data_IF_349208916408
#
_entry.id   IF_349208916408
#
_cell.length_a   1.000
_cell.length_b   1.000
_cell.length_c   1.000
_cell.angle_alpha   90.00
_cell.angle_beta   90.00
_cell.angle_gamma   90.00
#
_symmetry.space_group_name_H-M   'P 1'
#
loop_
_entity.id
_entity.type
_entity.pdbx_description
1 polymer ?
#
# COMPACT_ATOMS: atom_id res chain seq x y z
N UNK A 1 12.71 -6.99 -20.95
CA UNK A 1 11.86 -5.73 -20.42
C UNK A 1 10.93 -6.02 -19.83
N UNK A 2 10.66 -6.25 -18.33
CA UNK A 2 8.95 -6.70 -17.88
C UNK A 2 8.39 -5.65 -17.82
N UNK A 3 7.74 -5.46 -18.71
CA UNK A 3 6.81 -3.93 -18.94
C UNK A 3 5.44 -5.12 -18.13
N UNK A 4 5.08 -4.63 -16.79
CA UNK A 4 3.73 -4.99 -16.14
C UNK A 4 2.90 -4.10 -16.41
N UNK A 5 2.15 -4.50 -17.43
CA UNK A 5 0.93 -3.50 -17.78
C UNK A 5 -0.26 -3.87 -16.13
N UNK A 6 -0.01 -2.47 -15.63
CA UNK A 6 -0.74 -2.24 -14.42
C UNK A 6 -2.19 -2.41 -14.51
N UNK A 7 -2.72 -3.49 -14.31
CA UNK A 7 -4.25 -3.72 -14.57
C UNK A 7 -4.97 -2.24 -13.36
N UNK A 8 -6.37 -1.66 -13.89
CA UNK A 8 -7.13 -1.00 -12.70
C UNK A 8 -7.65 -1.66 -11.63
N UNK A 9 -7.36 -1.46 -10.26
CA UNK A 9 -7.87 -1.72 -9.00
C UNK A 9 -6.49 -2.96 -8.82
N UNK A 10 -5.08 -2.64 -9.11
CA UNK A 10 -4.20 -3.35 -8.53
C UNK A 10 -3.21 -2.70 -7.64
N UNK A 11 -2.23 -3.56 -7.12
CA UNK A 11 -1.37 -2.76 -5.87
C UNK A 11 -0.07 -3.62 -6.02
N UNK A 12 1.12 -3.04 -6.45
CA UNK A 12 2.07 -3.95 -5.62
C UNK A 12 2.85 -3.06 -4.42
N UNK A 13 3.79 -3.51 -3.78
CA UNK A 13 4.80 -3.62 -2.91
C UNK A 13 5.98 -3.43 -2.86
N UNK A 14 6.80 -2.49 -2.57
CA UNK A 14 8.53 -1.92 -3.57
C UNK A 14 8.61 -2.04 -2.48
N UNK A 15 9.84 -2.77 -1.83
CA UNK A 15 10.84 -2.66 -0.74
C UNK A 15 12.42 -2.02 -1.14
N UNK A 16 12.82 -0.81 -0.45
CA UNK A 16 13.90 -0.17 -0.20
C UNK A 16 13.71 1.04 -1.37
N UNK A 17 12.45 1.63 -1.49
CA UNK A 17 11.89 2.82 -2.79
C UNK A 17 12.95 3.84 -2.68
N UNK A 18 12.52 4.13 -3.80
CA UNK A 18 13.98 5.25 -4.41
C UNK A 18 13.29 6.68 -3.79
N UNK A 19 14.01 7.36 -3.05
CA UNK A 19 13.76 8.84 -2.45
C UNK A 19 13.31 9.82 -3.90
N UNK A 20 12.56 10.20 -3.37
CA UNK A 20 11.95 11.33 -4.70
C UNK A 20 12.04 12.74 -4.00
N UNK A 21 12.10 13.80 -5.20
CA UNK A 21 11.70 15.29 -4.70
C UNK A 21 10.24 15.81 -4.43
N UNK A 22 10.88 16.97 -4.54
CA UNK A 22 8.69 17.57 -4.40
C UNK A 22 8.59 17.64 -5.83
N UNK A 23 9.00 17.51 -6.68
CA UNK A 23 8.40 17.23 -8.08
C UNK A 23 8.00 15.67 -8.46
N UNK A 24 8.30 14.59 -7.70
CA UNK A 24 8.60 13.29 -7.86
C UNK A 24 9.34 12.79 -8.66
N UNK A 25 10.64 13.87 -8.62
CA UNK A 25 11.55 12.57 -9.53
C UNK A 25 12.77 11.83 -8.67
N UNK A 26 13.09 11.26 -9.50
CA UNK A 26 14.26 10.12 -8.25
C UNK A 26 15.39 10.74 -7.85
N UNK A 27 15.79 10.94 -6.83
CA UNK A 27 17.17 12.07 -6.41
C UNK A 27 18.43 11.03 -6.72
N UNK A 28 19.18 11.15 -7.07
CA UNK A 28 20.63 10.92 -7.42
C UNK A 28 21.73 11.18 -6.38
N UNK A 29 22.67 10.35 -6.02
CA UNK A 29 24.33 10.99 -5.40
C UNK A 29 24.90 10.66 -5.99
N UNK A 30 26.00 11.24 -5.80
CA UNK A 30 27.38 12.06 -6.11
C UNK A 30 27.75 11.25 -7.38
N UNK A 31 27.72 9.97 -7.53
CA UNK A 31 27.64 8.64 -8.25
C UNK A 31 26.88 8.25 -9.51
N UNK A 32 25.93 9.08 -9.38
CA UNK A 32 24.61 8.94 -10.21
C UNK A 32 24.15 7.85 -9.83
N UNK A 33 23.91 7.06 -8.38
CA UNK A 33 23.49 6.04 -7.92
C UNK A 33 22.28 6.77 -7.61
N UNK A 34 20.95 6.26 -7.87
CA UNK A 34 19.61 6.78 -6.84
C UNK A 34 19.87 6.16 -5.91
N UNK A 35 18.99 6.93 -4.95
CA UNK A 35 19.17 7.04 -3.14
C UNK A 35 17.92 6.19 -2.71
N UNK A 36 18.09 5.56 -1.93
CA UNK A 36 16.92 4.36 -1.31
C UNK A 36 16.46 4.66 0.13
N UNK A 37 15.45 4.76 -0.01
CA UNK A 37 14.76 4.31 1.99
C UNK A 37 14.66 2.98 2.22
N UNK A 38 15.84 2.59 2.76
CA UNK A 38 16.59 1.23 3.40
C UNK A 38 14.98 0.76 4.10
N UNK A 39 15.08 -0.19 3.97
CA UNK A 39 14.04 -1.03 5.14
C UNK A 39 12.49 -0.04 5.27
N UNK A 40 12.29 0.28 4.43
CA UNK A 40 10.72 1.01 3.91
C UNK A 40 10.19 0.29 2.83
N UNK A 41 8.79 0.21 2.56
CA UNK A 41 7.95 -0.14 1.71
C UNK A 41 7.15 1.12 0.99
N UNK A 42 6.98 0.77 -0.27
CA UNK A 42 6.72 1.94 -1.29
C UNK A 42 5.01 0.84 -1.46
N UNK A 43 3.89 1.14 -1.53
CA UNK A 43 2.51 0.78 -2.04
C UNK A 43 2.11 1.75 -3.28
N UNK A 44 2.46 0.83 -3.78
CA UNK A 44 2.05 1.74 -5.66
C UNK A 44 0.81 1.07 -6.45
N UNK A 45 -0.04 2.09 -6.30
CA UNK A 45 -1.61 1.59 -6.48
C UNK A 45 -1.17 1.58 -8.31
N UNK A 46 -2.35 0.99 -8.91
CA UNK A 46 -2.44 1.03 -10.82
C UNK A 46 -3.25 2.05 -10.75
N UNK A 47 -2.78 2.72 -11.59
CA UNK A 47 -3.71 4.21 -12.47
C UNK A 47 -3.97 3.76 -13.74
N UNK A 48 -5.30 4.21 -14.18
CA UNK A 48 -5.11 3.06 -15.63
C UNK A 48 -4.23 4.09 -17.07
N UNK A 49 -4.44 5.78 -16.20
CA UNK A 49 -3.46 6.37 -17.53
C UNK A 49 -2.01 6.22 -16.47
N UNK A 50 -1.61 5.73 -15.64
CA UNK A 50 -0.05 5.51 -15.19
C UNK A 50 1.00 4.74 -16.32
N UNK A 51 2.03 5.49 -16.95
CA UNK A 51 2.92 4.69 -17.43
C UNK A 51 3.69 3.24 -16.57
N UNK A 52 4.17 1.96 -17.22
CA UNK A 52 4.77 1.16 -16.29
C UNK A 52 5.61 2.16 -16.09
N UNK A 53 6.37 1.94 -14.74
CA UNK A 53 7.07 2.13 -13.91
C UNK A 53 8.67 1.23 -13.79
N UNK A 54 9.96 1.87 -14.40
CA UNK A 54 11.12 0.71 -13.86
C UNK A 54 11.43 0.25 -12.61
N UNK A 55 11.55 -0.79 -12.04
CA UNK A 55 12.25 -0.67 -10.52
C UNK A 55 14.31 -0.39 -10.66
N UNK A 56 14.64 0.98 -9.89
CA UNK A 56 15.93 1.09 -9.22
C UNK A 56 16.40 0.08 -9.14
N UNK A 57 17.97 0.05 -9.48
CA UNK A 57 18.76 -0.76 -8.50
C UNK A 57 18.67 -0.69 -7.01
N UNK A 58 18.45 -1.33 -6.64
CA UNK A 58 18.25 -1.86 -5.12
C UNK A 58 16.87 -1.95 -4.69
N UNK A 59 15.59 -1.41 -5.51
CA UNK A 59 14.64 -1.88 -5.37
C UNK A 59 13.84 -3.13 -5.38
N UNK A 60 13.14 -3.59 -4.68
CA UNK A 60 12.73 -4.96 -4.89
C UNK A 60 11.25 -5.24 -4.67
N UNK A 61 10.73 -6.13 -5.59
CA UNK A 61 9.00 -6.34 -5.54
C UNK A 61 9.01 -6.92 -4.64
N UNK A 62 8.68 -7.16 -3.38
CA UNK A 62 8.16 -7.63 -2.21
C UNK A 62 6.79 -8.14 -2.24
N UNK A 63 5.66 -7.41 -3.15
CA UNK A 63 4.51 -8.11 -3.15
C UNK A 63 4.76 -7.65 -5.06
N UNK A 64 4.37 -9.05 -5.84
CA UNK A 64 4.01 -8.52 -7.00
C UNK A 64 2.64 -8.12 -7.20
N UNK A 65 2.18 -7.36 -8.50
CA UNK A 65 0.68 -7.26 -8.84
C UNK A 65 -0.19 -7.69 -8.29
N UNK A 66 -1.34 -7.50 -7.63
CA UNK A 66 -1.93 -7.92 -6.76
C UNK A 66 -3.05 -6.85 -7.20
N UNK A 67 -4.26 -7.79 -6.91
CA UNK A 67 -5.88 -7.39 -6.84
C UNK A 67 -6.12 -6.39 -5.83
N UNK A 68 -6.50 -5.21 -5.68
CA UNK A 68 -7.33 -4.32 -4.37
C UNK A 68 -8.25 -5.41 -3.73
N UNK A 69 -8.40 -5.33 -2.67
CA UNK A 69 -9.55 -5.96 -1.64
C UNK A 69 -10.46 -5.94 -1.35
N UNK A 70 -11.51 -6.52 -2.35
CA UNK A 70 -13.02 -5.93 -2.30
C UNK A 70 -13.88 -6.58 -1.01
N UNK A 71 -14.31 -5.68 -0.31
CA UNK A 71 -15.11 -6.10 0.79
C UNK A 71 -16.72 -5.79 0.51
N UNK A 72 -17.53 -7.00 0.68
CA UNK A 72 -18.77 -6.54 -0.02
C UNK A 72 -19.72 -6.05 1.58
N UNK A 73 -20.72 -6.05 1.41
CA UNK A 73 -21.44 -5.22 2.09
C UNK A 73 -21.90 -6.62 3.20
N UNK A 74 -22.26 -6.06 4.25
CA UNK A 74 -22.41 -7.09 5.80
C UNK A 74 -21.39 -8.07 6.04
N UNK A 75 -20.01 -7.09 5.89
CA UNK A 75 -18.56 -7.80 6.32
C UNK A 75 -17.78 -6.41 6.37
N UNK A 76 -17.05 -6.90 7.32
CA UNK A 76 -15.61 -5.96 7.71
C UNK A 76 -14.44 -6.53 7.39
N UNK A 77 -13.43 -5.62 7.37
CA UNK A 77 -11.63 -6.52 7.63
C UNK A 77 -11.18 -5.86 9.03
N UNK A 78 -11.11 -6.86 10.12
CA UNK A 78 -10.33 -6.34 11.11
C UNK A 78 -9.02 -6.09 10.83
N UNK A 79 -8.34 -4.65 10.67
CA UNK A 79 -6.89 -3.99 10.61
C UNK A 79 -6.47 -3.56 12.20
N UNK A 80 -5.06 -3.60 11.73
CA UNK A 80 -4.12 -3.50 13.24
C UNK A 80 -2.99 -3.03 12.33
N UNK A 81 -2.89 -1.30 13.51
CA UNK A 81 -1.96 -0.66 13.28
C UNK A 81 -0.48 -1.65 13.30
N UNK A 82 0.56 -2.23 12.64
CA UNK A 82 2.10 -2.32 13.30
C UNK A 82 2.77 -1.62 13.68
N UNK A 83 2.71 -0.22 13.27
CA UNK A 83 3.71 0.63 13.89
C UNK A 83 2.78 2.17 14.09
N UNK A 84 2.96 3.16 14.48
CA UNK A 84 2.36 4.83 14.93
C UNK A 84 2.17 5.16 13.74
N UNK A 85 1.20 5.61 13.43
CA UNK A 85 1.16 6.47 12.10
C UNK A 85 -0.27 7.89 12.26
N UNK A 86 -0.28 8.49 11.98
CA UNK A 86 -1.45 9.82 11.41
C UNK A 86 -2.42 9.27 10.36
N UNK A 87 -3.51 8.35 10.85
CA UNK A 87 -4.39 8.05 9.77
C UNK A 87 -5.33 9.24 9.20
N UNK A 88 -5.09 9.58 8.28
CA UNK A 88 -5.71 10.72 7.32
C UNK A 88 -7.26 10.51 7.23
N UNK A 89 -7.77 9.34 6.97
CA UNK A 89 -8.87 9.05 6.65
C UNK A 89 -9.55 9.17 8.11
N UNK A 90 -9.29 8.75 8.97
CA UNK A 90 -10.79 8.65 10.37
C UNK A 90 -9.88 10.23 11.11
N UNK A 91 -8.83 10.59 10.11
CA UNK A 91 -8.40 11.82 11.43
C UNK A 91 -8.07 11.82 12.63
N UNK A 92 -7.40 10.57 13.06
CA UNK A 92 -6.92 10.12 14.44
C UNK A 92 -5.43 9.52 14.38
N UNK A 93 -4.23 9.54 15.45
CA UNK A 93 -3.47 8.94 15.63
C UNK A 93 -3.52 7.67 15.92
N UNK A 94 -3.36 7.06 15.07
CA UNK A 94 -3.21 5.22 15.32
C UNK A 94 -1.37 4.78 16.23
N UNK A 95 -2.10 4.14 17.33
CA UNK A 95 -0.91 3.21 17.20
C UNK A 95 -0.11 2.11 17.33
N UNK A 96 0.65 1.12 17.69
CA UNK A 96 0.62 0.00 17.33
C UNK A 96 0.50 -0.50 18.38
N UNK A 97 -0.34 -1.41 17.54
CA UNK A 97 -1.61 -2.24 17.79
C UNK A 97 -2.77 -2.19 18.31
N UNK A 98 -2.93 -1.06 17.57
CA UNK A 98 -4.23 -0.51 17.54
C UNK A 98 -5.28 -1.01 16.85
N UNK A 99 -6.71 -1.55 16.95
CA UNK A 99 -7.12 -2.40 16.39
C UNK A 99 -8.84 -1.79 15.82
N UNK A 100 -9.48 -1.47 15.09
CA UNK A 100 -10.42 -1.28 13.85
C UNK A 100 -11.18 -1.92 12.86
N UNK A 101 -12.29 -1.86 12.29
CA UNK A 101 -13.04 -2.59 11.02
C UNK A 101 -13.03 -1.08 10.15
N UNK A 102 -12.75 -2.12 8.95
CA UNK A 102 -13.41 -1.46 7.80
C UNK A 102 -14.22 -1.78 7.13
N UNK A 103 -15.28 -1.02 7.04
CA UNK A 103 -16.80 -2.18 6.31
C UNK A 103 -17.15 -1.65 5.00
N UNK A 104 -17.36 -3.23 4.96
CA UNK A 104 -17.94 -2.56 3.32
C UNK A 104 -19.21 -2.34 3.16
N UNK A 105 -20.06 -2.01 1.78
CA UNK A 105 -19.17 -2.34 0.44
C UNK A 105 -18.27 -1.00 0.18
N UNK A 106 -16.71 -1.91 -0.19
CA UNK A 106 -15.98 -0.87 0.04
C UNK A 106 -14.31 -1.59 -0.66
N UNK A 107 -13.42 -0.97 -1.48
CA UNK A 107 -12.14 -1.36 -1.35
C UNK A 107 -11.26 -0.77 -0.77
N UNK A 108 -10.51 -1.59 0.11
CA UNK A 108 -9.30 -1.46 0.75
C UNK A 108 -8.35 -1.09 0.16
N UNK A 109 -7.99 -0.33 0.74
CA UNK A 109 -6.43 0.70 0.05
C UNK A 109 -5.29 -0.01 0.96
N UNK A 110 -4.40 -0.73 0.65
CA UNK A 110 -3.26 -0.57 1.49
C UNK A 110 -2.79 -0.16 2.29
N UNK A 111 -2.04 0.02 3.25
CA UNK A 111 -1.40 0.77 3.98
C UNK A 111 -0.36 0.35 4.71
N UNK A 112 1.24 0.43 4.61
CA UNK A 112 2.73 -0.10 4.80
C UNK A 112 2.45 -0.19 6.73
N UNK A 113 1.35 0.64 7.50
CA UNK A 113 1.74 0.55 8.67
C UNK A 113 0.55 -0.19 9.06
N UNK A 114 -0.59 -1.07 8.05
CA UNK A 114 -1.51 -1.46 8.18
C UNK A 114 -1.45 -2.85 8.02
N UNK A 115 -1.51 -3.83 9.13
CA UNK A 115 -1.81 -5.47 8.57
C UNK A 115 -3.54 -5.86 9.03
N UNK A 116 -3.82 -6.82 7.69
CA UNK A 116 -5.28 -7.24 7.67
C UNK A 116 -5.02 -8.45 8.35
N UNK A 117 -5.86 -8.61 9.81
CA UNK A 117 -6.13 -9.93 10.23
C UNK A 117 -7.12 -10.53 9.93
N UNK A 118 -8.48 -10.28 9.42
CA UNK A 118 -9.18 -11.35 9.08
C UNK A 118 -10.05 -10.41 8.68
N UNK A 119 -11.41 -11.20 8.08
CA UNK A 119 -12.52 -10.70 7.44
C UNK A 119 -13.38 -11.40 8.09
N UNK A 120 -14.49 -10.30 9.02
CA UNK A 120 -15.84 -10.77 9.49
C UNK A 120 -16.89 -10.50 8.66
N UNK A 121 -17.92 -11.57 8.86
CA UNK A 121 -19.21 -11.41 8.57
C UNK A 121 -20.12 -10.91 9.71
N UNK A 122 -21.39 -10.05 9.39
CA UNK A 122 -22.07 -9.59 10.45
C UNK A 122 -23.52 -11.34 10.46
N UNK A 123 -23.78 -11.26 11.46
CA UNK A 123 -24.67 -12.36 11.96
C UNK A 123 -25.94 -11.62 11.96
N UNK A 124 -26.70 -12.10 11.42
CA UNK A 124 -28.27 -11.89 11.27
C UNK A 124 -28.86 -12.26 12.21
N UNK A 125 -29.40 -11.43 13.26
CA UNK A 125 -30.52 -11.74 14.25
C UNK A 125 -31.75 -11.59 14.01
N UNK A 126 -32.46 -12.50 14.10
CA UNK A 126 -33.76 -13.04 13.69
C UNK A 126 -34.24 -13.64 14.50
#
# INVERSE_FOLDING_TARGET
IFESYFRPRHYCVVESPVVRNEAGEVVFDKNGQAKLIHADLDIRLAQPDQAPFPLYPGEVLRQPVTPLKVVPANSALRLKAVLDFDDETAKEQRKAGDEWLFEGPATYIPRKEVSVEEQIRATVIG
#
